data_IF_481869325002
#
_entry.id   IF_481869325002
#
_cell.length_a   1.000
_cell.length_b   1.000
_cell.length_c   1.000
_cell.angle_alpha   90.00
_cell.angle_beta   90.00
_cell.angle_gamma   90.00
#
_symmetry.space_group_name_H-M   'P 1'
#
loop_
_entity.id
_entity.type
_entity.pdbx_description
1 polymer ?
#
# COMPACT_ATOMS: atom_id res chain seq x y z
N UNK A 1 27.04 -30.07 1.37
CA UNK A 1 26.56 -28.86 1.95
C UNK A 1 24.74 -28.12 1.30
N UNK A 2 23.76 -28.78 1.57
CA UNK A 2 22.82 -28.24 1.38
C UNK A 2 22.24 -27.02 1.93
N UNK A 3 22.19 -25.95 1.35
CA UNK A 3 21.70 -24.68 1.74
C UNK A 3 20.20 -25.07 2.02
N UNK A 4 19.82 -25.08 3.54
CA UNK A 4 18.59 -24.52 3.99
C UNK A 4 18.24 -22.90 2.99
N UNK A 5 18.15 -22.77 1.82
CA UNK A 5 16.99 -21.48 2.18
C UNK A 5 16.25 -21.64 2.58
N UNK A 6 16.15 -20.41 3.71
CA UNK A 6 15.20 -20.36 4.46
C UNK A 6 13.42 -20.16 3.71
N UNK A 7 12.83 -21.09 4.34
CA UNK A 7 11.45 -21.45 3.60
C UNK A 7 10.97 -20.12 3.76
N UNK A 8 11.27 -19.31 5.21
CA UNK A 8 10.55 -18.21 5.75
C UNK A 8 10.64 -16.81 4.54
N UNK A 9 11.73 -16.60 3.76
CA UNK A 9 11.61 -16.29 2.24
C UNK A 9 11.08 -16.23 1.09
N UNK A 10 10.99 -17.84 1.31
CA UNK A 10 9.81 -18.15 0.33
C UNK A 10 8.21 -17.66 0.50
N UNK A 11 7.97 -18.08 1.39
CA UNK A 11 7.14 -17.76 1.71
C UNK A 11 6.55 -16.13 1.47
N UNK A 12 7.71 -15.18 1.96
CA UNK A 12 7.37 -13.95 1.97
C UNK A 12 7.05 -13.72 -0.35
N UNK A 13 7.77 -14.58 -0.72
CA UNK A 13 8.00 -14.31 -2.10
C UNK A 13 6.82 -14.86 -2.56
N UNK A 14 6.23 -15.77 -2.10
CA UNK A 14 5.04 -16.17 -2.46
C UNK A 14 3.77 -15.04 -2.71
N UNK A 15 3.92 -14.56 -1.04
CA UNK A 15 3.32 -13.53 -0.95
C UNK A 15 3.05 -12.81 -1.86
N UNK A 16 4.36 -11.97 -2.62
CA UNK A 16 4.18 -11.01 -3.22
C UNK A 16 3.85 -11.39 -5.03
N UNK A 17 3.85 -12.82 -5.01
CA UNK A 17 3.71 -13.33 -6.68
C UNK A 17 2.27 -13.22 -6.83
N UNK A 18 1.13 -13.29 -6.04
CA UNK A 18 -0.46 -13.02 -6.47
C UNK A 18 -0.54 -11.32 -6.40
N UNK A 19 0.29 -10.08 -5.71
CA UNK A 19 0.11 -8.94 -6.09
C UNK A 19 0.37 -8.67 -7.50
N UNK A 20 -0.44 -7.79 -7.85
CA UNK A 20 -0.90 -6.84 -9.25
C UNK A 20 0.49 -6.02 -8.68
N UNK A 21 1.59 -5.68 -9.97
CA UNK A 21 2.40 -4.81 -10.46
C UNK A 21 1.86 -3.22 -9.82
N UNK A 22 0.98 -2.98 -10.16
CA UNK A 22 -0.37 -1.77 -9.63
C UNK A 22 -0.24 -1.75 -8.45
N UNK A 23 -0.59 -2.78 -7.49
CA UNK A 23 -0.82 -2.79 -5.68
C UNK A 23 0.77 -2.73 -5.22
N UNK A 24 1.52 -3.31 -5.89
CA UNK A 24 3.37 -3.07 -5.16
C UNK A 24 3.77 -1.72 -5.36
N UNK A 25 3.40 -1.16 -6.93
CA UNK A 25 3.83 0.15 -7.00
C UNK A 25 3.26 1.14 -6.07
N UNK A 26 1.77 1.07 -5.74
CA UNK A 26 0.90 1.96 -5.11
C UNK A 26 1.50 1.75 -3.89
N UNK A 27 1.59 0.72 -3.15
CA UNK A 27 2.32 0.72 -1.48
C UNK A 27 3.82 1.60 -1.76
N UNK A 28 4.34 1.64 -2.66
CA UNK A 28 5.73 1.65 -2.84
C UNK A 28 5.81 3.44 -2.90
N UNK A 29 4.50 3.83 -3.13
CA UNK A 29 4.12 5.18 -2.96
C UNK A 29 4.16 6.08 -1.64
N UNK A 30 3.03 5.29 -1.04
CA UNK A 30 3.07 5.54 0.34
C UNK A 30 4.26 5.56 1.58
N UNK A 31 5.03 4.41 1.35
CA UNK A 31 6.58 3.75 1.60
C UNK A 31 7.36 5.12 1.53
N UNK A 32 7.59 5.75 0.10
CA UNK A 32 8.17 7.17 -0.41
C UNK A 32 7.85 8.14 0.52
N UNK A 33 6.72 8.39 0.85
CA UNK A 33 6.15 9.71 1.44
C UNK A 33 6.13 9.34 2.43
N UNK A 34 6.31 8.57 3.04
CA UNK A 34 6.18 8.01 4.86
C UNK A 34 5.16 7.81 5.34
N UNK A 35 4.62 7.55 6.49
CA UNK A 35 3.27 7.05 7.10
C UNK A 35 2.62 8.21 7.88
N UNK A 36 1.74 8.71 7.49
CA UNK A 36 0.79 9.78 8.20
C UNK A 36 0.96 10.75 7.29
N UNK A 37 1.61 10.83 6.03
CA UNK A 37 1.37 11.19 4.54
C UNK A 37 0.74 12.01 3.93
N UNK A 38 -0.13 12.39 3.55
CA UNK A 38 -1.37 12.65 2.60
C UNK A 38 -0.62 12.54 1.13
N UNK A 39 -0.65 11.57 0.12
CA UNK A 39 -0.59 11.84 -1.06
C UNK A 39 -1.83 11.50 -1.52
N UNK A 40 -1.53 13.34 -2.32
CA UNK A 40 -2.83 13.34 -3.49
C UNK A 40 -3.03 12.28 -4.84
N UNK A 41 -4.70 12.04 -4.90
CA UNK A 41 -5.08 10.94 -6.08
C UNK A 41 -4.35 11.18 -7.09
N UNK A 42 -4.04 12.22 -7.51
CA UNK A 42 -3.15 13.07 -9.28
C UNK A 42 -1.40 12.31 -8.49
N UNK A 43 -1.11 12.49 -7.77
CA UNK A 43 1.00 11.96 -7.59
C UNK A 43 0.91 10.41 -7.87
N UNK A 44 -0.47 9.93 -6.94
CA UNK A 44 -0.22 8.25 -6.81
C UNK A 44 -0.63 7.94 -8.82
N UNK A 45 -1.71 8.33 -8.80
CA UNK A 45 -1.80 8.16 -10.37
C UNK A 45 -0.39 8.20 -11.29
N UNK A 46 -0.10 9.26 -11.51
CA UNK A 46 1.27 9.67 -12.11
C UNK A 46 2.17 8.44 -11.91
N UNK A 47 2.45 8.74 -10.60
CA UNK A 47 3.89 7.81 -10.42
C UNK A 47 3.23 6.24 -10.67
N UNK A 48 2.22 5.53 -10.44
CA UNK A 48 1.87 4.37 -10.83
C UNK A 48 1.70 3.82 -12.17
N UNK A 49 0.65 4.73 -12.72
CA UNK A 49 0.50 4.26 -14.26
C UNK A 49 1.25 5.51 -15.25
N UNK A 50 1.17 4.46 -16.36
CA UNK A 50 2.09 5.81 -17.52
C UNK A 50 0.58 5.83 -18.84
N UNK A 51 -0.38 6.17 -18.30
CA UNK A 51 -1.31 6.93 -18.60
C UNK A 51 -2.64 7.03 -17.76
N UNK A 52 -3.40 8.47 -18.62
CA UNK A 52 -4.35 8.39 -17.84
C UNK A 52 -5.52 7.33 -17.31
N UNK A 53 -5.86 7.66 -15.89
CA UNK A 53 -6.44 6.64 -15.38
C UNK A 53 -7.62 7.29 -14.67
N UNK A 54 -9.30 6.46 -14.58
CA UNK A 54 -9.88 6.87 -13.84
C UNK A 54 -9.68 6.61 -12.19
N UNK A 55 -10.60 7.47 -11.42
CA UNK A 55 -10.56 7.66 -9.92
C UNK A 55 -11.00 6.16 -9.09
N UNK A 56 -11.82 5.66 -10.14
CA UNK A 56 -12.13 3.89 -10.33
C UNK A 56 -11.18 3.35 -9.98
N UNK A 57 -10.21 3.00 -11.32
CA UNK A 57 -9.23 2.78 -11.07
C UNK A 57 -8.28 2.65 -10.17
N UNK A 58 -7.79 3.96 -9.91
CA UNK A 58 -7.19 4.06 -8.39
C UNK A 58 -8.03 3.67 -7.06
N UNK A 59 -9.51 3.72 -6.89
CA UNK A 59 -10.34 2.96 -5.73
C UNK A 59 -9.82 1.43 -5.79
N UNK A 60 -9.72 0.87 -6.52
CA UNK A 60 -10.06 -0.63 -7.01
C UNK A 60 -8.67 -0.69 -6.46
N UNK A 61 -7.41 -0.47 -7.24
CA UNK A 61 -5.96 -0.84 -6.69
C UNK A 61 -6.01 -0.03 -5.40
N UNK A 62 -6.38 0.81 -4.78
CA UNK A 62 -6.04 1.15 -3.22
C UNK A 62 -6.86 -0.18 -2.45
N UNK A 63 -8.47 -0.97 -2.59
CA UNK A 63 -8.81 -2.00 -2.23
C UNK A 63 -7.65 -3.05 -2.08
N UNK A 64 -7.29 -3.06 -3.19
CA UNK A 64 -6.20 -4.23 -3.15
C UNK A 64 -5.09 -4.19 -2.13
N UNK A 65 -4.29 -2.88 -2.09
CA UNK A 65 -3.35 -2.62 -1.03
C UNK A 65 -4.07 -2.71 0.28
N UNK A 66 -5.05 -2.45 0.80
CA UNK A 66 -5.90 -2.67 2.16
C UNK A 66 -5.65 -4.19 2.11
N UNK A 67 -6.18 -5.07 1.35
CA UNK A 67 -6.33 -6.05 1.54
C UNK A 67 -5.17 -6.82 1.87
N UNK A 68 -4.07 -6.58 0.88
CA UNK A 68 -2.79 -7.41 1.33
C UNK A 68 -2.11 -6.76 2.70
N UNK A 69 -2.32 -5.47 3.07
CA UNK A 69 -1.98 -4.77 4.37
C UNK A 69 -2.44 -5.65 5.94
N UNK A 70 -3.90 -6.16 5.10
CA UNK A 70 -5.08 -6.80 6.33
C UNK A 70 -3.95 -8.66 6.60
N UNK A 71 -3.85 -8.88 5.28
CA UNK A 71 -3.76 -10.34 5.28
C UNK A 71 -1.96 -10.47 5.61
N UNK A 72 -1.30 -9.22 5.37
CA UNK A 72 -0.17 -9.55 6.07
C UNK A 72 0.47 -9.51 7.53
N UNK A 73 -0.90 -8.98 7.66
CA UNK A 73 -1.66 -8.73 9.53
C UNK A 73 -0.42 -7.51 10.14
N UNK A 74 -0.55 -6.44 8.75
CA UNK A 74 0.25 -5.39 9.28
C UNK A 74 -0.31 -4.54 10.40
N UNK A 75 0.19 -3.27 10.64
CA UNK A 75 -0.48 -2.61 11.76
C UNK A 75 -0.89 -1.29 10.88
N UNK A 76 -1.06 -1.53 9.70
CA UNK A 76 -0.82 -0.75 8.61
C UNK A 76 -2.07 -0.36 7.90
N UNK A 77 -2.96 0.69 7.50
CA UNK A 77 -4.05 0.83 6.60
C UNK A 77 -4.33 1.87 5.53
N UNK A 78 -4.37 1.96 4.39
CA UNK A 78 -4.31 2.81 3.60
C UNK A 78 -5.94 3.82 3.56
N UNK A 79 -5.71 5.00 4.25
CA UNK A 79 -6.85 5.40 5.10
C UNK A 79 -7.88 6.63 3.27
N UNK A 80 -8.52 6.89 3.07
CA UNK A 80 -9.22 7.73 2.47
C UNK A 80 -9.26 9.36 3.21
N UNK A 81 -8.33 10.26 2.86
CA UNK A 81 -8.42 11.64 3.30
C UNK A 81 -9.28 12.48 2.51
N UNK A 82 -10.46 12.77 2.80
CA UNK A 82 -11.69 13.34 2.08
C UNK A 82 -11.37 14.55 1.40
N UNK A 83 -11.67 14.71 0.27
CA UNK A 83 -10.86 16.12 -0.70
C UNK A 83 -9.42 16.42 -0.86
N UNK A 84 -8.88 15.29 -0.15
CA UNK A 84 -7.56 15.44 -0.35
C UNK A 84 -6.50 14.14 -1.28
N UNK A 85 -6.56 13.21 -0.74
CA UNK A 85 -5.94 11.96 -1.11
C UNK A 85 -6.08 10.64 -0.16
N UNK A 86 -4.91 9.88 -0.11
CA UNK A 86 -4.76 8.83 0.52
C UNK A 86 -3.58 8.92 1.37
N UNK A 87 -3.78 7.98 2.69
CA UNK A 87 -2.29 8.03 3.72
C UNK A 87 -2.13 6.75 4.06
N UNK A 88 -0.88 6.22 4.47
CA UNK A 88 -0.63 5.27 5.07
C UNK A 88 -0.39 5.32 6.34
N UNK A 89 -1.08 4.87 7.09
CA UNK A 89 -1.43 5.27 8.59
C UNK A 89 -1.00 3.89 9.67
N UNK A 90 -0.84 4.17 10.82
CA UNK A 90 -0.75 3.25 11.34
C UNK A 90 -2.36 3.25 12.40
N UNK A 91 -3.15 1.93 12.52
CA UNK A 91 -4.35 1.72 13.15
C UNK A 91 -4.34 1.76 14.34
N UNK A 92 -3.22 1.44 15.21
CA UNK A 92 -3.08 1.53 16.24
C UNK A 92 -2.97 3.02 17.06
N UNK A 93 -2.65 3.76 16.07
CA UNK A 93 -2.84 5.57 16.36
C UNK A 93 -3.90 5.60 16.96
N UNK A 94 -5.08 5.28 16.19
CA UNK A 94 -6.20 5.90 16.42
C UNK A 94 -6.69 6.05 17.92
N UNK A 95 -6.01 6.85 18.63
CA UNK A 95 -6.30 7.02 19.92
C UNK A 95 -5.07 7.78 20.28
N UNK A 96 -4.27 8.65 19.53
CA UNK A 96 -3.62 9.62 20.10
C UNK A 96 -3.93 11.02 19.14
N UNK A 97 -4.50 12.00 19.77
CA UNK A 97 -5.18 12.81 19.35
C UNK A 97 -4.27 13.86 18.40
N UNK A 98 -4.47 13.90 16.93
CA UNK A 98 -3.46 14.57 15.75
C UNK A 98 -4.18 15.72 16.03
N UNK A 99 -3.28 16.86 17.32
CA UNK A 99 -3.16 18.51 17.25
C UNK A 99 -2.74 18.84 15.83
#
# INVERSE_FOLDING_TARGET
MKLKIDEEKVVEMNSLTNMSMLTVRTLCVFSRYGENHIVSKYNIKDYVWQRPVTDNNLTHTIHKCRNVLRESKTEFDVVNIRGFGYCLMNINFVGGNIG
#
